data_IF_308424599715
#
_entry.id   IF_308424599715
#
_cell.length_a   1.000
_cell.length_b   1.000
_cell.length_c   1.000
_cell.angle_alpha   90.00
_cell.angle_beta   90.00
_cell.angle_gamma   90.00
#
_symmetry.space_group_name_H-M   'P 1'
#
loop_
_entity.id
_entity.type
_entity.pdbx_description
1 polymer ?
#
# COMPACT_ATOMS: atom_id res chain seq x y z
N UNK A 1 -7.60 -1.04 11.17
CA UNK A 1 -6.08 -0.96 11.47
C UNK A 1 -5.28 -1.61 10.39
N UNK A 2 -4.29 -1.05 9.86
CA UNK A 2 -3.58 -2.08 8.79
C UNK A 2 -2.45 -2.26 8.86
N UNK A 3 -2.37 -4.08 8.41
CA UNK A 3 -1.15 -4.30 8.46
C UNK A 3 0.10 -4.20 8.34
N UNK A 4 0.95 -4.70 8.37
CA UNK A 4 2.66 -4.81 7.74
C UNK A 4 2.53 -4.77 6.37
N UNK A 5 2.00 -5.99 5.80
CA UNK A 5 1.59 -6.23 4.60
C UNK A 5 1.13 -5.12 3.99
N UNK A 6 -0.13 -4.56 4.44
CA UNK A 6 -0.54 -3.64 3.38
C UNK A 6 0.68 -2.46 3.37
N UNK A 7 1.07 -1.94 4.41
CA UNK A 7 2.27 -0.73 4.44
C UNK A 7 2.86 -1.35 3.40
N UNK A 8 4.04 -2.14 3.46
CA UNK A 8 4.70 -2.75 2.36
C UNK A 8 4.17 -2.59 0.65
N UNK A 9 2.73 -3.43 0.63
CA UNK A 9 2.07 -2.90 -0.74
C UNK A 9 2.00 -1.84 -1.27
N UNK A 10 1.94 -0.66 0.13
CA UNK A 10 1.20 0.86 -0.73
C UNK A 10 2.75 1.25 -1.13
N UNK A 11 3.97 0.73 -0.34
CA UNK A 11 5.36 1.67 0.05
C UNK A 11 5.61 0.61 -1.73
N UNK A 12 5.63 -0.26 -2.08
CA UNK A 12 5.66 -0.57 -3.34
C UNK A 12 5.20 -0.21 -4.49
N UNK A 13 3.87 -0.02 -4.39
CA UNK A 13 3.23 0.68 -5.37
C UNK A 13 3.60 2.15 -5.68
N UNK A 14 4.27 2.93 -4.63
CA UNK A 14 4.50 4.26 -4.76
C UNK A 14 6.02 4.26 -5.28
N UNK A 15 6.74 3.68 -5.24
CA UNK A 15 8.42 3.35 -5.87
C UNK A 15 8.44 2.46 -6.90
N UNK A 16 7.18 1.75 -7.33
CA UNK A 16 7.70 1.08 -8.58
C UNK A 16 6.30 0.86 -9.49
N UNK A 17 6.45 0.86 -11.18
CA UNK A 17 5.31 0.74 -11.75
C UNK A 17 5.15 -0.67 -11.87
N UNK A 18 6.19 -1.67 -11.00
CA UNK A 18 5.72 -2.92 -11.01
C UNK A 18 6.07 -3.74 -9.18
N UNK A 19 5.13 -2.96 -8.81
CA UNK A 19 5.37 -3.57 -7.18
C UNK A 19 5.57 -4.75 -6.82
N UNK A 20 5.09 -5.92 -8.13
CA UNK A 20 5.75 -7.54 -7.27
C UNK A 20 7.28 -7.79 -7.30
N UNK A 21 7.99 -7.15 -7.86
CA UNK A 21 9.42 -6.86 -8.04
C UNK A 21 10.37 -6.56 -6.79
N UNK A 22 9.17 -5.50 -5.95
CA UNK A 22 9.73 -4.81 -5.04
C UNK A 22 9.35 -5.65 -3.80
N UNK A 23 7.68 -6.22 -3.37
CA UNK A 23 7.23 -6.73 -2.43
C UNK A 23 8.09 -8.69 -2.80
N UNK A 24 8.46 -8.72 -4.02
CA UNK A 24 8.58 -10.14 -4.13
C UNK A 24 7.29 -10.99 -4.90
N UNK A 25 7.92 -11.50 -5.67
CA UNK A 25 6.81 -11.98 -6.54
C UNK A 25 5.67 -13.63 -6.01
N UNK A 26 6.69 -13.95 -4.52
CA UNK A 26 5.86 -15.09 -3.92
C UNK A 26 4.95 -14.52 -3.22
N UNK A 27 5.31 -13.30 -2.45
CA UNK A 27 4.58 -12.39 -1.82
C UNK A 27 2.96 -11.67 -2.15
N UNK A 28 3.32 -11.26 -3.55
CA UNK A 28 2.38 -10.54 -4.48
C UNK A 28 1.59 -11.07 -4.84
N UNK A 29 1.54 -12.83 -5.00
CA UNK A 29 0.80 -13.64 -5.73
C UNK A 29 -0.12 -14.42 -4.44
N UNK A 30 0.41 -13.94 -3.43
CA UNK A 30 -0.37 -14.92 -2.04
C UNK A 30 -1.56 -14.55 -2.15
N UNK A 31 -2.69 -15.33 -1.23
CA UNK A 31 -4.40 -14.67 -0.82
C UNK A 31 -3.92 -13.27 0.18
N UNK A 32 -2.92 -13.43 1.10
CA UNK A 32 -2.98 -12.19 1.77
C UNK A 32 -3.22 -10.91 0.86
N UNK A 33 -1.60 -11.21 0.06
CA UNK A 33 -1.34 -9.53 -0.74
C UNK A 33 -2.66 -9.54 -1.67
N UNK A 34 -3.28 -10.21 -1.86
CA UNK A 34 -4.62 -10.10 -2.79
C UNK A 34 -5.46 -9.34 -2.35
N UNK A 35 -6.05 -9.60 -0.64
CA UNK A 35 -7.04 -9.34 0.31
C UNK A 35 -6.31 -7.57 0.67
N UNK A 36 -5.42 -7.54 0.86
CA UNK A 36 -4.75 -6.23 1.16
C UNK A 36 -4.31 -5.22 0.02
N UNK A 37 -4.87 -5.51 -1.13
CA UNK A 37 -4.74 -4.96 -2.57
C UNK A 37 -6.05 -4.24 -2.55
N UNK A 38 -7.11 -5.88 -2.52
CA UNK A 38 -8.41 -5.30 -2.81
C UNK A 38 -8.99 -4.09 -1.63
N UNK A 39 -8.56 -4.44 -0.28
CA UNK A 39 -8.38 -3.51 0.57
C UNK A 39 -8.28 -2.33 0.29
N UNK A 40 -7.39 -1.66 -0.46
CA UNK A 40 -6.22 -0.55 -0.89
C UNK A 40 -7.31 -0.26 -2.09
N UNK A 41 -7.41 -0.99 -3.17
CA UNK A 41 -8.58 -0.40 -3.96
C UNK A 41 -9.73 0.14 -3.66
N UNK A 42 -10.22 -0.50 -2.74
CA UNK A 42 -11.65 -0.31 -2.21
C UNK A 42 -11.37 1.09 -1.17
N UNK A 43 -10.31 1.01 -0.69
CA UNK A 43 -10.32 2.71 0.14
C UNK A 43 -9.45 3.85 -1.02
N UNK A 44 -9.33 3.70 -2.56
CA UNK A 44 -9.25 4.43 -3.23
C UNK A 44 -7.72 4.73 -3.27
N UNK A 45 -6.71 3.53 -2.29
CA UNK A 45 -5.31 4.44 -2.01
C UNK A 45 -4.28 4.15 -3.09
N UNK A 46 -5.05 2.41 -3.68
CA UNK A 46 -4.14 2.53 -5.26
C UNK A 46 -4.92 2.66 -6.52
N UNK A 47 -5.11 2.72 -7.43
CA UNK A 47 -5.91 2.05 -8.61
C UNK A 47 -4.76 1.23 -9.65
N UNK A 48 -5.11 0.48 -10.70
CA UNK A 48 -5.10 -0.33 -11.73
C UNK A 48 -5.12 0.02 -13.09
N UNK A 49 -4.16 0.77 -13.58
CA UNK A 49 -4.18 1.36 -14.75
C UNK A 49 -3.42 0.37 -16.13
N UNK A 50 -4.19 -0.36 -16.49
CA UNK A 50 -3.97 -1.33 -17.26
C UNK A 50 -2.93 -2.36 -16.55
N UNK A 51 -1.55 -2.23 -16.63
CA UNK A 51 -0.55 -3.52 -16.37
C UNK A 51 0.22 -2.76 -14.89
N UNK A 52 -0.68 -1.57 -15.27
CA UNK A 52 0.48 -0.66 -13.90
C UNK A 52 -0.20 -0.19 -12.95
N UNK A 53 0.24 -0.62 -11.19
CA UNK A 53 -0.37 -0.47 -10.13
C UNK A 53 0.18 1.19 -9.52
N UNK A 54 -0.47 2.04 -9.17
CA UNK A 54 -0.35 3.42 -9.30
C UNK A 54 -0.74 3.75 -7.58
N UNK A 55 -0.13 4.67 -7.01
CA UNK A 55 -0.93 5.40 -5.74
C UNK A 55 -1.70 6.56 -6.00
N UNK A 56 -2.90 6.37 -5.56
CA UNK A 56 -3.59 7.83 -5.50
C UNK A 56 -3.14 8.90 -4.66
N UNK A 57 -3.57 10.12 -5.44
CA UNK A 57 -3.49 11.28 -4.38
C UNK A 57 -3.99 10.94 -2.60
N UNK A 58 -5.02 10.37 -2.41
CA UNK A 58 -5.47 9.77 -1.22
C UNK A 58 -4.27 9.29 -0.62
N UNK A 59 -3.63 7.97 -1.61
CA UNK A 59 -2.39 7.31 -1.11
C UNK A 59 -1.46 7.88 -1.01
N UNK A 60 -0.83 9.08 -1.62
CA UNK A 60 0.70 9.39 -1.42
C UNK A 60 0.59 10.50 -0.05
N UNK A 61 -0.68 10.82 0.37
CA UNK A 61 -0.92 11.82 1.46
C UNK A 61 -0.81 10.68 2.87
N UNK A 62 -1.69 9.59 2.83
CA UNK A 62 -1.42 8.33 3.74
C UNK A 62 -0.08 8.01 3.85
N UNK A 63 0.95 7.74 2.62
CA UNK A 63 2.10 7.85 2.40
C UNK A 63 3.03 8.82 3.34
N UNK A 64 3.06 10.03 2.97
CA UNK A 64 3.17 11.52 3.99
C UNK A 64 3.21 10.94 4.83
N UNK A 65 2.03 11.10 5.34
CA UNK A 65 1.95 10.65 7.41
C UNK A 65 2.61 9.66 7.52
N UNK A 66 3.05 8.26 6.82
CA UNK A 66 3.56 7.17 7.54
C UNK A 66 5.05 7.33 7.71
N UNK A 67 5.41 8.37 6.84
CA UNK A 67 7.51 8.58 6.96
C UNK A 67 7.29 10.17 7.65
N UNK A 68 6.50 10.65 7.98
CA UNK A 68 6.33 11.35 9.19
C UNK A 68 5.99 11.03 10.73
N UNK A 69 5.70 9.78 10.51
CA UNK A 69 5.39 9.18 11.82
C UNK A 69 6.95 8.91 12.64
N UNK A 70 7.25 9.41 14.19
CA UNK A 70 8.34 9.07 14.14
C UNK A 70 7.89 7.82 15.00
N UNK A 71 8.86 6.66 15.23
CA UNK A 71 9.22 5.61 15.60
C UNK A 71 9.22 5.77 17.01
N UNK A 72 9.06 4.65 17.76
CA UNK A 72 8.46 3.63 17.15
C UNK A 72 6.49 3.32 16.78
N UNK A 73 6.22 3.15 16.02
CA UNK A 73 4.90 3.21 15.18
C UNK A 73 4.04 1.70 16.01
N UNK A 74 3.26 2.12 17.12
CA UNK A 74 2.07 1.52 17.73
C UNK A 74 1.06 0.71 17.11
N UNK A 75 0.56 1.74 16.24
CA UNK A 75 -0.66 1.10 15.22
C UNK A 75 -0.48 1.97 13.97
N UNK A 76 -0.64 1.47 12.48
CA UNK A 76 -1.10 1.85 11.39
C UNK A 76 -2.77 2.04 11.07
N UNK A 77 -2.93 3.20 10.82
CA UNK A 77 -4.52 3.75 10.56
C UNK A 77 -4.22 4.50 9.26
N UNK A 78 -5.57 4.56 8.87
CA UNK A 78 -6.05 4.93 7.07
C UNK A 78 -6.22 6.67 7.75
N UNK A 79 -6.29 7.33 6.99
CA UNK A 79 -6.73 9.08 7.30
C UNK A 79 -8.44 8.61 7.44
N UNK A 80 -8.80 9.35 8.41
CA UNK A 80 -10.24 9.67 8.87
C UNK A 80 -10.40 10.38 8.41
N UNK A 81 -10.80 10.73 6.93
CA UNK A 81 -11.88 12.22 6.71
C UNK A 81 -12.95 11.94 7.10
#
# INVERSE_FOLDING_TARGET
MVVPLTVSIMLACHVSHDPAEVVGIKVWVSVAAKEERAFLLDAGMIEKLADDWIVTDRGKAWIERLLATPFPVAKWTFPDD
#
